data_IF_441997386969
#
_entry.id   IF_441997386969
#
_cell.length_a   1.000
_cell.length_b   1.000
_cell.length_c   1.000
_cell.angle_alpha   90.00
_cell.angle_beta   90.00
_cell.angle_gamma   90.00
#
_symmetry.space_group_name_H-M   'P 1'
#
loop_
_entity.id
_entity.type
_entity.pdbx_description
1 polymer ?
#
# COMPACT_ATOMS: atom_id res chain seq x y z
N UNK A 1 12.23 -10.05 8.76
CA UNK A 1 12.88 -9.30 7.66
C UNK A 1 13.72 -9.85 6.91
N UNK A 2 14.58 -10.32 7.18
CA UNK A 2 15.68 -10.53 6.65
C UNK A 2 15.38 -12.37 5.72
N UNK A 3 14.23 -12.61 6.24
CA UNK A 3 13.62 -13.55 5.22
C UNK A 3 13.06 -13.49 3.76
N UNK A 4 12.01 -12.36 3.87
CA UNK A 4 11.83 -11.10 3.21
C UNK A 4 12.55 -11.25 2.07
N UNK A 5 13.64 -10.30 2.11
CA UNK A 5 14.92 -9.78 1.48
C UNK A 5 16.14 -11.17 0.78
N UNK A 6 15.80 -12.55 1.78
CA UNK A 6 15.97 -13.43 0.76
C UNK A 6 14.84 -13.82 -0.07
N UNK A 7 13.96 -14.07 -0.36
CA UNK A 7 12.83 -14.60 -1.48
C UNK A 7 12.66 -13.51 -1.98
N UNK A 8 12.82 -12.09 -1.99
CA UNK A 8 13.63 -11.12 -2.74
C UNK A 8 14.32 -11.51 -3.67
N UNK A 9 15.67 -11.75 -3.12
CA UNK A 9 16.41 -12.22 -4.31
C UNK A 9 16.39 -13.24 -4.71
N UNK A 10 15.64 -14.61 -4.27
CA UNK A 10 15.32 -15.27 -5.55
C UNK A 10 13.94 -15.15 -6.25
N UNK A 11 13.60 -13.90 -6.70
CA UNK A 11 12.41 -13.61 -7.79
C UNK A 11 11.00 -13.92 -7.07
N UNK A 12 10.76 -14.10 -5.80
CA UNK A 12 9.92 -13.85 -5.05
C UNK A 12 8.92 -12.46 -4.92
N UNK A 13 8.08 -12.64 -5.50
CA UNK A 13 7.35 -11.11 -4.82
C UNK A 13 6.42 -11.73 -3.76
N UNK A 14 6.32 -10.53 -3.07
CA UNK A 14 5.96 -10.84 -1.46
C UNK A 14 4.62 -9.12 -1.12
N UNK A 15 3.58 -9.25 -1.07
CA UNK A 15 2.61 -8.53 -0.78
C UNK A 15 1.50 -8.80 0.56
N UNK A 16 2.25 -7.66 1.28
CA UNK A 16 1.21 -7.77 2.55
C UNK A 16 0.33 -6.63 2.68
N UNK A 17 -0.68 -6.71 2.85
CA UNK A 17 -2.02 -6.20 3.62
C UNK A 17 -1.62 -4.99 4.33
N UNK A 18 -1.60 -3.35 4.11
CA UNK A 18 -1.00 -2.62 5.14
C UNK A 18 -1.78 -2.41 6.33
N UNK A 19 -3.04 -2.93 6.76
CA UNK A 19 -3.96 -2.99 7.63
C UNK A 19 -5.20 -2.38 7.75
N UNK A 20 -5.96 -2.33 8.63
CA UNK A 20 -7.87 -1.89 8.59
C UNK A 20 -7.69 -0.97 9.69
N UNK A 21 -6.75 -0.48 10.20
CA UNK A 21 -6.71 0.71 11.50
C UNK A 21 -6.03 1.80 11.10
N UNK A 22 -6.05 2.19 10.20
CA UNK A 22 -5.39 3.42 9.38
C UNK A 22 -4.15 3.52 9.79
N UNK A 23 -3.89 4.84 10.73
CA UNK A 23 -2.27 5.10 11.14
C UNK A 23 -2.04 4.07 12.15
N UNK A 24 -2.66 2.63 12.69
CA UNK A 24 -2.42 1.78 13.43
C UNK A 24 -3.06 2.13 15.17
N UNK A 25 -2.97 0.91 15.75
CA UNK A 25 -3.73 0.97 16.62
C UNK A 25 -2.57 1.19 18.22
N UNK A 26 -1.79 2.18 18.15
CA UNK A 26 -1.06 2.45 19.10
C UNK A 26 -0.58 3.26 20.34
N UNK A 27 -1.08 2.95 21.58
CA UNK A 27 -0.66 3.69 22.53
C UNK A 27 -2.14 4.38 23.48
N UNK A 28 -2.10 4.67 24.66
CA UNK A 28 -3.78 5.13 25.05
C UNK A 28 -4.42 4.50 24.51
N UNK A 29 -5.59 4.47 25.76
CA UNK A 29 -7.17 3.73 25.26
C UNK A 29 -8.04 4.00 23.96
N UNK A 30 -7.39 4.93 23.10
CA UNK A 30 -7.95 4.79 21.99
C UNK A 30 -6.82 4.69 20.32
N UNK A 31 -5.78 3.95 21.00
CA UNK A 31 -4.64 3.54 19.91
C UNK A 31 -4.25 5.04 19.15
N UNK A 32 -4.16 5.99 19.61
CA UNK A 32 -4.05 7.65 18.80
C UNK A 32 -2.72 8.47 19.05
N UNK A 33 -2.16 7.78 20.35
CA UNK A 33 -0.70 8.61 20.77
C UNK A 33 0.25 7.75 19.93
N UNK A 34 0.25 7.25 19.25
CA UNK A 34 1.55 7.07 18.09
C UNK A 34 1.24 6.71 16.78
N UNK A 35 1.68 6.66 15.93
CA UNK A 35 1.48 6.06 14.23
C UNK A 35 2.70 5.28 14.38
N UNK A 36 2.03 3.90 13.65
CA UNK A 36 3.24 3.00 13.34
C UNK A 36 2.58 1.96 12.32
N UNK A 37 3.00 1.84 10.98
CA UNK A 37 2.05 1.01 9.90
C UNK A 37 2.61 -0.70 10.72
N UNK A 38 1.33 -1.31 10.26
CA UNK A 38 1.69 -2.82 10.59
C UNK A 38 2.85 -3.28 10.23
N UNK A 39 3.28 -4.17 10.72
CA UNK A 39 3.99 -5.81 10.10
C UNK A 39 3.18 -6.82 10.07
N UNK A 40 3.56 -7.55 8.28
CA UNK A 40 4.70 -7.08 7.80
C UNK A 40 4.96 -6.30 6.85
N UNK A 41 3.72 -5.46 6.80
CA UNK A 41 3.83 -4.20 5.52
C UNK A 41 4.70 -3.02 5.67
N UNK A 42 5.05 -2.96 6.97
CA UNK A 42 6.24 -1.90 6.99
C UNK A 42 7.62 -2.35 6.63
N UNK A 43 7.74 -3.51 6.80
CA UNK A 43 8.94 -3.63 5.70
C UNK A 43 9.35 -3.40 4.67
N UNK A 44 10.69 -3.17 4.75
CA UNK A 44 11.20 -2.20 3.33
C UNK A 44 11.59 -3.43 2.22
N UNK A 45 10.97 -4.41 2.06
CA UNK A 45 11.39 -5.73 1.15
C UNK A 45 9.95 -6.76 0.98
N UNK A 46 8.81 -5.98 1.26
CA UNK A 46 7.35 -6.01 0.79
C UNK A 46 7.20 -5.14 0.07
N UNK A 47 6.14 -5.24 -0.44
CA UNK A 47 4.75 -4.51 -1.24
C UNK A 47 3.71 -4.34 -0.68
N UNK A 48 3.74 -3.38 0.31
CA UNK A 48 2.39 -2.85 1.25
C UNK A 48 1.27 -2.65 0.24
N UNK A 49 0.53 -2.86 0.24
CA UNK A 49 -0.97 -3.04 -0.28
C UNK A 49 -2.16 -2.69 0.87
N UNK A 50 -2.21 -0.48 0.30
CA UNK A 50 -3.89 -0.21 0.82
C UNK A 50 -4.92 -0.71 0.18
N UNK A 51 -5.82 -0.02 0.84
CA UNK A 51 -7.51 -0.23 0.16
C UNK A 51 -7.75 1.27 -0.43
N UNK A 52 -8.67 1.08 -1.43
CA UNK A 52 -9.91 2.49 -1.53
C UNK A 52 -10.90 1.70 -2.21
N UNK A 53 -11.60 2.78 -1.90
CA UNK A 53 -13.13 2.00 -2.09
C UNK A 53 -13.97 3.36 -3.29
N UNK A 54 -15.01 2.68 -4.14
CA UNK A 54 -15.28 3.27 -5.33
C UNK A 54 -16.75 3.66 -4.81
N UNK A 55 -16.93 4.79 -5.18
CA UNK A 55 -18.34 4.98 -5.45
C UNK A 55 -18.85 6.46 -6.73
N UNK A 56 -20.30 5.46 -6.91
CA UNK A 56 -20.04 6.27 -8.77
C UNK A 56 -19.24 6.26 -9.56
N UNK A 57 -18.19 5.63 -9.64
CA UNK A 57 -17.08 5.65 -10.37
C UNK A 57 -15.95 6.50 -9.93
N UNK A 58 -15.86 7.13 -9.24
CA UNK A 58 -14.92 7.70 -8.67
C UNK A 58 -14.22 7.10 -7.14
N UNK A 59 -12.84 7.00 -7.24
CA UNK A 59 -12.24 6.13 -6.68
C UNK A 59 -11.48 6.95 -5.40
N UNK A 60 -11.79 6.41 -3.86
CA UNK A 60 -11.28 7.28 -2.85
C UNK A 60 -10.64 6.22 -1.08
N UNK A 61 -9.25 7.19 -1.31
CA UNK A 61 -8.66 6.43 0.39
C UNK A 61 -8.98 6.15 1.00
N UNK A 62 -9.84 4.61 1.53
CA UNK A 62 -10.40 4.28 2.61
C UNK A 62 -9.91 4.64 3.97
N UNK A 63 -11.12 4.95 4.68
CA UNK A 63 -10.67 5.28 5.86
C UNK A 63 -9.75 4.45 7.22
N UNK A 64 -10.34 3.12 6.63
CA UNK A 64 -9.26 2.33 7.62
C UNK A 64 -7.87 1.48 6.98
N UNK A 65 -7.65 2.34 5.79
CA UNK A 65 -6.44 1.80 4.74
C UNK A 65 -4.99 1.99 5.78
N UNK A 66 -4.89 1.29 5.72
CA UNK A 66 -3.75 0.36 6.87
C UNK A 66 -2.17 1.90 6.11
N UNK A 67 -1.52 2.68 6.85
CA UNK A 67 -0.43 3.27 6.61
C UNK A 67 0.33 4.56 7.32
N UNK A 68 1.47 4.59 6.89
CA UNK A 68 2.26 5.95 7.70
C UNK A 68 3.35 5.64 8.03
N UNK A 69 4.48 5.99 8.95
CA UNK A 69 5.93 6.27 8.78
C UNK A 69 6.22 4.68 9.80
N UNK A 70 7.01 4.01 9.81
CA UNK A 70 7.53 2.96 10.29
C UNK A 70 8.58 3.42 11.25
N UNK A 71 8.31 3.01 12.49
CA UNK A 71 9.08 3.75 13.99
C UNK A 71 10.30 2.59 13.64
N UNK A 72 10.38 1.80 13.12
CA UNK A 72 11.37 0.68 13.27
C UNK A 72 12.33 0.61 11.58
N UNK A 73 11.78 0.92 10.43
CA UNK A 73 12.62 0.80 9.50
C UNK A 73 13.32 1.85 8.91
N UNK A 74 14.18 2.31 8.47
CA UNK A 74 14.59 3.68 7.75
C UNK A 74 13.61 3.93 6.57
N UNK A 75 13.77 5.06 6.02
CA UNK A 75 13.54 5.04 4.14
C UNK A 75 13.83 4.61 3.79
N UNK A 76 14.11 3.78 2.70
CA UNK A 76 14.90 3.05 1.65
C UNK A 76 14.93 4.29 0.75
N UNK A 77 15.85 3.95 -0.04
CA UNK A 77 16.88 5.20 -0.66
C UNK A 77 15.41 5.02 -2.00
N UNK A 78 14.86 4.23 -2.38
CA UNK A 78 13.81 4.23 -3.65
C UNK A 78 12.55 5.14 -3.39
N UNK A 79 12.10 5.27 -2.00
CA UNK A 79 11.30 5.91 -1.36
C UNK A 79 11.70 7.23 -1.44
N UNK A 80 12.54 8.14 -1.25
CA UNK A 80 12.89 9.21 -0.48
C UNK A 80 12.18 10.09 -1.82
N UNK A 81 12.50 10.35 -2.66
CA UNK A 81 12.07 11.56 -3.48
C UNK A 81 10.23 11.51 -3.43
N UNK A 82 9.51 10.16 -3.40
CA UNK A 82 8.46 10.32 -3.46
C UNK A 82 8.08 10.88 -2.44
N UNK A 83 8.57 10.66 -0.93
CA UNK A 83 8.00 11.06 0.21
C UNK A 83 8.13 12.19 0.66
N UNK A 84 9.55 13.21 0.12
CA UNK A 84 9.53 14.65 0.30
C UNK A 84 9.14 15.03 -0.57
N UNK A 85 8.19 15.12 -1.99
CA UNK A 85 7.29 15.63 -2.61
C UNK A 85 6.00 15.35 -1.89
N UNK A 86 5.61 14.61 -1.32
CA UNK A 86 4.45 14.39 0.27
C UNK A 86 4.66 15.24 0.73
N UNK A 87 5.55 15.60 1.63
CA UNK A 87 6.07 16.42 3.24
C UNK A 87 6.30 17.47 2.68
N UNK A 88 6.23 17.76 1.34
CA UNK A 88 6.46 19.28 0.87
C UNK A 88 5.41 20.21 0.55
N UNK A 89 4.37 19.70 0.41
CA UNK A 89 2.78 19.61 0.20
C UNK A 89 1.53 19.05 0.98
N UNK A 90 1.42 18.18 1.96
CA UNK A 90 0.48 17.41 2.81
C UNK A 90 0.80 18.54 3.93
N UNK A 91 -0.48 18.34 4.62
CA UNK A 91 -0.64 18.67 5.86
C UNK A 91 -0.25 17.86 7.05
N UNK A 92 1.13 17.57 7.25
CA UNK A 92 1.39 16.26 8.17
C UNK A 92 0.22 16.18 9.59
N UNK A 93 0.27 15.11 10.15
CA UNK A 93 0.31 14.92 11.81
C UNK A 93 0.81 15.84 12.56
N UNK A 94 0.94 16.28 14.03
CA UNK A 94 1.62 16.26 14.81
C UNK A 94 2.97 15.56 14.88
N UNK A 95 4.22 15.81 15.06
CA UNK A 95 5.59 14.93 14.48
C UNK A 95 5.65 14.36 15.69
N UNK A 96 5.06 14.19 16.85
CA UNK A 96 5.36 13.81 17.73
C UNK A 96 4.55 12.17 17.97
N UNK A 97 3.49 11.78 16.91
CA UNK A 97 3.01 11.32 16.28
C UNK A 97 3.75 9.84 15.71
N UNK A 98 4.62 10.50 15.03
CA UNK A 98 5.22 9.61 14.09
C UNK A 98 6.93 9.57 13.61
N UNK A 99 7.42 8.41 13.01
CA UNK A 99 8.96 8.42 12.95
C UNK A 99 8.87 8.82 11.86
N UNK A 100 9.34 10.36 11.16
CA UNK A 100 9.41 10.91 9.87
C UNK A 100 10.54 10.45 9.15
N UNK A 101 11.56 9.59 9.65
CA UNK A 101 12.53 9.09 9.07
C UNK A 101 12.56 7.88 8.62
N UNK A 102 10.92 7.42 8.91
CA UNK A 102 10.84 5.80 8.60
C UNK A 102 10.53 5.31 6.96
N UNK A 103 10.22 4.47 7.00
CA UNK A 103 9.72 3.69 5.54
C UNK A 103 8.17 3.96 5.63
N UNK A 104 7.83 4.23 4.98
CA UNK A 104 6.28 4.93 4.50
C UNK A 104 5.19 4.10 3.49
N UNK A 105 4.19 3.34 4.10
CA UNK A 105 3.26 2.71 3.96
C UNK A 105 1.71 3.57 3.29
N UNK A 106 0.87 2.73 2.59
CA UNK A 106 1.51 1.84 2.03
C UNK A 106 2.31 2.07 0.48
N UNK A 107 2.91 1.07 -0.53
CA UNK A 107 3.07 1.16 -1.89
C UNK A 107 2.47 1.39 -3.24
N UNK A 108 1.67 0.64 -3.13
CA UNK A 108 0.23 0.82 -4.07
C UNK A 108 -0.97 0.64 -3.09
N UNK A 109 -2.49 0.62 -3.98
CA UNK A 109 -3.58 0.54 -3.42
C UNK A 109 -4.56 -0.47 -4.45
N UNK A 110 -5.47 -0.86 -4.09
CA UNK A 110 -6.53 -1.48 -4.76
C UNK A 110 -7.89 -1.21 -3.74
N UNK A 111 -9.09 -1.44 -4.73
CA UNK A 111 -10.45 -1.25 -4.41
C UNK A 111 -10.04 -2.74 -3.35
N UNK A 112 -10.59 -2.46 -2.16
CA UNK A 112 -10.48 -3.25 -0.94
C UNK A 112 -12.10 -2.95 -0.02
N UNK A 113 -13.09 -2.66 -0.74
CA UNK A 113 -14.35 -2.37 -0.04
C UNK A 113 -15.56 -3.53 -0.86
N UNK A 114 -16.58 -3.89 -0.56
CA UNK A 114 -17.51 -4.76 -0.44
C UNK A 114 -17.54 -5.87 -1.42
N UNK A 115 -16.33 -6.72 -1.52
CA UNK A 115 -16.05 -8.02 -1.77
C UNK A 115 -17.05 -9.14 -1.28
N UNK A 116 -17.84 -9.58 -2.08
CA UNK A 116 -18.28 -11.01 -2.10
C UNK A 116 -17.87 -12.19 -2.34
N UNK A 117 -18.07 -12.45 -0.66
CA UNK A 117 -17.22 -14.11 -0.26
C UNK A 117 -18.11 -14.90 -0.22
N UNK A 118 -17.75 -15.99 -0.98
CA UNK A 118 -18.42 -17.60 -0.63
C UNK A 118 -17.82 -18.60 0.67
N UNK A 119 -17.56 -19.02 1.77
CA UNK A 119 -17.70 -20.05 2.20
C UNK A 119 -18.47 -21.08 2.60
N UNK A 120 -17.65 -22.33 2.50
CA UNK A 120 -18.38 -23.25 2.78
C UNK A 120 -18.94 -23.49 1.53
N UNK A 121 -19.46 -22.71 0.75
CA UNK A 121 -20.66 -22.47 -0.63
C UNK A 121 -21.39 -21.56 -0.95
N UNK A 122 -21.52 -20.83 1.07
CA UNK A 122 -22.52 -19.94 1.18
C UNK A 122 -21.82 -18.41 1.06
N UNK A 123 -23.10 -17.59 0.74
CA UNK A 123 -22.00 -16.15 0.41
C UNK A 123 -22.35 -15.91 1.98
N UNK A 124 -21.29 -15.11 2.28
CA UNK A 124 -20.68 -14.32 3.90
C UNK A 124 -21.46 -12.83 3.82
N UNK A 125 -21.75 -12.37 2.87
CA UNK A 125 -22.34 -11.26 2.46
C UNK A 125 -21.04 -10.37 2.09
N UNK A 126 -20.77 -9.05 2.32
CA UNK A 126 -19.96 -8.24 1.38
C UNK A 126 -18.54 -8.41 2.45
N UNK A 127 -17.44 -8.60 1.95
CA UNK A 127 -16.20 -8.07 2.91
C UNK A 127 -15.55 -7.13 2.36
N UNK A 128 -15.17 -6.10 3.18
CA UNK A 128 -14.21 -5.11 3.00
C UNK A 128 -12.65 -5.36 4.25
N UNK A 129 -11.40 -4.86 2.93
CA UNK A 129 -10.50 -4.82 4.28
C UNK A 129 -9.08 -4.70 3.09
N UNK A 130 -8.10 -4.20 3.59
CA UNK A 130 -6.64 -4.03 2.76
C UNK A 130 -6.70 -6.14 2.30
N UNK A 131 -7.04 -7.13 3.31
CA UNK A 131 -7.09 -8.18 3.06
C UNK A 131 -7.37 -8.88 1.54
N UNK A 132 -8.63 -7.63 1.32
CA UNK A 132 -9.19 -7.99 -0.23
C UNK A 132 -8.39 -7.08 -1.36
N UNK A 133 -7.72 -6.00 -1.20
CA UNK A 133 -6.85 -5.13 -1.60
C UNK A 133 -5.52 -5.91 -2.27
N UNK A 134 -5.14 -6.76 -1.17
CA UNK A 134 -3.88 -7.38 -1.49
C UNK A 134 -3.60 -8.43 -2.78
N UNK A 135 -4.57 -9.68 -2.23
CA UNK A 135 -4.93 -10.42 -3.22
C UNK A 135 -5.15 -9.81 -4.99
N UNK A 136 -6.23 -8.92 -4.70
CA UNK A 136 -6.45 -8.06 -6.21
C UNK A 136 -5.39 -7.78 -6.48
N UNK A 137 -4.27 -7.21 -6.39
CA UNK A 137 -2.77 -6.44 -6.73
C UNK A 137 -2.10 -7.45 -6.86
N UNK A 138 -1.81 -8.37 -5.71
CA UNK A 138 -0.90 -9.89 -6.29
C UNK A 138 -1.39 -10.85 -7.45
N UNK A 139 -2.74 -10.73 -7.96
CA UNK A 139 -3.62 -11.56 -8.86
C UNK A 139 -3.03 -10.91 -10.40
N UNK A 140 -2.54 -9.70 -10.07
CA UNK A 140 -2.11 -9.17 -11.41
C UNK A 140 -0.49 -9.13 -11.68
N UNK A 141 0.11 -8.91 -10.58
CA UNK A 141 1.72 -9.57 -11.03
C UNK A 141 1.86 -11.17 -11.01
N UNK A 142 1.06 -11.64 -10.47
CA UNK A 142 1.66 -12.91 -10.84
C UNK A 142 0.72 -13.40 -12.44
N UNK A 143 -0.18 -12.39 -12.97
CA UNK A 143 -0.58 -12.55 -14.20
C UNK A 143 0.73 -11.91 -15.40
N UNK A 144 1.33 -11.54 -14.95
CA UNK A 144 2.50 -10.40 -15.50
C UNK A 144 3.88 -11.71 -15.38
N UNK A 145 3.67 -12.42 -14.40
CA UNK A 145 4.89 -13.49 -14.46
C UNK A 145 4.30 -14.70 -15.50
N UNK A 146 3.06 -14.94 -15.50
CA UNK A 146 2.73 -15.72 -16.23
C UNK A 146 3.04 -15.53 -17.87
N UNK A 147 2.66 -14.20 -18.31
CA UNK A 147 3.16 -13.50 -19.91
C UNK A 147 4.86 -13.69 -19.89
N UNK A 148 5.64 -13.31 -18.76
CA UNK A 148 6.68 -13.22 -18.80
C UNK A 148 7.29 -14.78 -19.19
N UNK A 149 7.07 -15.76 -18.09
CA UNK A 149 7.26 -17.32 -18.23
C UNK A 149 6.94 -17.46 -19.82
N UNK A 150 6.10 -17.49 -20.32
CA UNK A 150 5.86 -17.51 -22.05
C UNK A 150 6.50 -17.24 -22.74
N UNK A 151 7.29 -15.70 -22.57
CA UNK A 151 8.23 -15.25 -23.10
C UNK A 151 9.69 -15.13 -22.95
N UNK A 152 9.95 -17.08 -21.75
CA UNK A 152 11.03 -17.07 -21.16
C UNK A 152 12.08 -16.14 -20.56
N UNK A 153 11.10 -15.57 -19.46
CA UNK A 153 11.90 -14.20 -18.70
C UNK A 153 11.48 -15.07 -17.68
N UNK A 154 12.10 -14.46 -16.36
CA UNK A 154 12.26 -14.79 -15.11
C UNK A 154 11.15 -13.96 -14.57
N UNK A 155 10.55 -14.48 -13.72
CA UNK A 155 9.70 -13.73 -12.80
C UNK A 155 10.28 -12.02 -12.21
N UNK A 156 9.06 -11.27 -11.65
CA UNK A 156 9.46 -9.77 -11.25
C UNK A 156 9.78 -10.19 -10.14
N UNK A 157 10.13 -10.96 -9.24
CA UNK A 157 10.43 -10.62 -7.91
C UNK A 157 10.18 -9.52 -6.72
N UNK A 158 11.11 -8.52 -5.96
CA UNK A 158 11.26 -7.49 -5.57
C UNK A 158 10.61 -6.36 -6.28
N UNK A 159 9.40 -5.72 -6.18
CA UNK A 159 9.13 -4.43 -7.47
C UNK A 159 9.40 -3.11 -6.95
N UNK A 160 9.11 -2.94 -5.56
CA UNK A 160 8.96 -1.24 -4.93
C UNK A 160 10.29 -0.34 -6.23
N UNK A 161 11.66 -0.86 -5.97
CA UNK A 161 12.17 0.25 -6.42
C UNK A 161 11.36 0.81 -7.99
N UNK A 162 11.16 -0.55 -8.76
CA UNK A 162 11.19 -0.44 -10.13
C UNK A 162 9.72 0.41 -10.24
N UNK A 163 8.80 0.37 -9.25
CA UNK A 163 7.43 1.11 -9.39
C UNK A 163 7.28 2.36 -8.90
N UNK A 164 8.41 2.97 -7.69
CA UNK A 164 8.89 4.32 -7.34
C UNK A 164 9.99 4.82 -8.71
N UNK A 165 10.61 4.25 -9.45
CA UNK A 165 10.99 4.85 -10.25
C UNK A 165 10.48 5.48 -11.46
N UNK A 166 9.25 4.81 -11.43
CA UNK A 166 8.35 5.85 -12.83
C UNK A 166 7.99 7.35 -12.14
N UNK A 167 7.94 7.15 -10.90
CA UNK A 167 7.32 8.49 -10.97
C UNK A 167 6.33 8.92 -10.78
N UNK A 168 5.58 7.98 -10.21
CA UNK A 168 4.30 7.66 -9.39
C UNK A 168 2.94 7.47 -10.43
N UNK A 169 3.64 6.62 -11.56
CA UNK A 169 2.61 6.61 -13.35
C UNK A 169 2.37 5.46 -12.96
N UNK A 170 2.20 4.74 -11.74
CA UNK A 170 1.91 3.22 -12.19
C UNK A 170 0.15 2.64 -12.46
N UNK A 171 -0.97 3.59 -12.23
CA UNK A 171 -2.44 3.90 -12.46
C UNK A 171 -3.03 5.30 -11.94
N UNK A 172 -3.75 4.88 -11.21
CA UNK A 172 -4.99 5.58 -10.78
C UNK A 172 -4.37 6.49 -9.63
N UNK A 173 -4.00 7.78 -9.69
CA UNK A 173 -3.62 8.83 -8.31
C UNK A 173 -4.88 8.71 -7.54
N UNK A 174 -4.52 8.61 -6.24
CA UNK A 174 -6.12 8.74 -5.45
C UNK A 174 -5.96 10.26 -4.68
N UNK A 175 -6.46 10.85 -5.01
CA UNK A 175 -6.46 12.40 -4.36
C UNK A 175 -7.34 13.25 -2.93
N UNK A 176 -8.17 11.56 -2.85
CA UNK A 176 -9.20 12.20 -1.57
C UNK A 176 -9.47 10.76 -0.80
N UNK A 177 -9.84 11.16 0.71
CA UNK A 177 -9.69 10.49 1.33
C UNK A 177 -8.67 10.73 2.79
N UNK A 178 -8.75 10.02 4.00
CA UNK A 178 -7.69 10.02 4.77
C UNK A 178 -7.69 8.79 5.96
N UNK A 179 -6.56 8.35 6.16
CA UNK A 179 -6.68 7.19 6.89
C UNK A 179 -6.68 8.02 8.88
N UNK A 180 -7.53 8.30 9.16
CA UNK A 180 -7.82 8.94 9.83
C UNK A 180 -9.00 7.78 10.73
N UNK A 181 -8.31 7.22 11.80
CA UNK A 181 -9.36 6.55 12.36
C UNK A 181 -10.16 7.62 13.15
N UNK A 182 -11.76 7.36 13.27
CA UNK A 182 -12.87 7.97 14.07
C UNK A 182 -12.58 8.40 15.13
N UNK A 183 -11.96 8.00 16.29
CA UNK A 183 -11.69 8.31 17.50
C UNK A 183 -10.50 9.47 17.74
N UNK A 184 -9.69 9.39 16.65
CA UNK A 184 -8.06 10.03 16.66
C UNK A 184 -8.27 11.26 16.07
N UNK A 185 -7.64 12.36 16.60
CA UNK A 185 -7.42 13.79 16.19
C UNK A 185 -7.06 14.18 14.71
N UNK A 186 -6.01 13.16 14.39
CA UNK A 186 -4.88 13.29 13.21
C UNK A 186 -4.93 12.00 12.52
N UNK A 187 -4.43 11.70 11.22
CA UNK A 187 -4.11 11.09 10.13
C UNK A 187 -3.54 11.16 9.08
N UNK A 188 -3.08 10.71 8.30
CA UNK A 188 -2.37 10.87 6.89
C UNK A 188 -3.72 11.03 5.59
N UNK A 189 -3.72 11.94 5.24
CA UNK A 189 -4.57 12.59 3.80
C UNK A 189 -3.86 12.39 2.72
N UNK A 190 -5.06 11.64 1.63
CA UNK A 190 -4.23 11.44 0.29
C UNK A 190 -4.07 12.49 -0.44
N UNK A 191 -3.45 12.89 -1.35
CA UNK A 191 -2.87 13.64 -1.86
C UNK A 191 -2.16 13.16 -3.30
N UNK A 192 -2.00 14.28 -4.50
CA UNK A 192 -1.68 14.19 -5.46
C UNK A 192 -0.04 13.58 -5.87
N UNK A 193 0.02 12.22 -5.86
CA UNK A 193 1.05 11.47 -6.29
C UNK A 193 1.15 10.30 -5.09
N UNK A 194 2.13 10.20 -4.38
CA UNK A 194 2.47 9.66 -3.52
C UNK A 194 2.19 9.68 -1.95
N UNK A 195 1.20 8.71 -1.23
CA UNK A 195 0.54 8.95 -0.16
C UNK A 195 0.85 8.14 0.94
N UNK A 196 0.88 8.63 2.51
CA UNK A 196 -0.23 7.12 2.81
C UNK A 196 -0.69 6.72 3.50
N UNK A 197 -2.10 6.97 2.46
CA UNK A 197 -3.12 6.55 2.65
C UNK A 197 -3.43 5.09 1.18
N UNK A 198 -3.03 5.37 0.28
CA UNK A 198 -3.00 4.57 -1.09
C UNK A 198 -1.29 4.61 -1.64
N UNK A 199 -0.29 4.71 -1.69
CA UNK A 199 0.88 4.83 -1.89
C UNK A 199 0.78 5.33 -3.17
N UNK A 200 1.69 4.61 -4.53
CA UNK A 200 1.54 5.51 -5.54
C UNK A 200 0.12 5.48 -6.17
N UNK A 201 -1.13 4.91 -5.51
CA UNK A 201 -2.23 4.78 -6.30
C UNK A 201 -2.49 3.16 -6.48
N UNK A 202 -3.51 3.25 -7.50
CA UNK A 202 -4.33 1.98 -7.60
C UNK A 202 -3.61 1.30 -9.41
N UNK A 203 -2.48 0.22 -9.66
CA UNK A 203 -1.99 0.23 -10.52
C UNK A 203 -3.25 0.25 -11.49
N UNK A 204 -2.99 0.50 -13.18
CA UNK A 204 -3.39 0.50 -14.27
C UNK A 204 -2.97 -1.21 -14.64
N UNK A 205 -3.80 -2.12 -15.38
CA UNK A 205 -3.32 -3.30 -16.07
C UNK A 205 -2.35 -3.08 -16.64
N UNK A 206 -2.90 -2.20 -17.86
CA UNK A 206 -1.98 -1.83 -18.63
C UNK A 206 -0.33 -1.55 -18.62
N UNK A 207 -0.27 -0.10 -17.57
CA UNK A 207 0.58 0.52 -16.84
C UNK A 207 1.59 -0.46 -15.97
N UNK A 208 1.18 -1.44 -15.47
CA UNK A 208 1.82 -2.54 -14.90
C UNK A 208 2.64 -3.49 -15.82
N UNK A 209 1.58 -3.89 -16.51
CA UNK A 209 2.17 -4.51 -17.54
C UNK A 209 3.51 -4.24 -18.93
N UNK A 210 3.28 -3.05 -19.21
CA UNK A 210 4.58 -1.91 -19.64
C UNK A 210 5.82 -2.11 -18.78
N UNK A 211 5.67 -1.98 -17.17
CA UNK A 211 6.42 -1.82 -16.09
C UNK A 211 7.83 -2.48 -15.67
N UNK A 212 6.39 -4.11 -15.82
CA UNK A 212 6.84 -5.38 -15.38
C UNK A 212 7.44 -6.55 -16.54
N UNK A 213 6.56 -6.19 -17.71
CA UNK A 213 6.67 -7.30 -18.34
C UNK A 213 7.47 -7.21 -19.35
N UNK A 214 8.33 -6.30 -19.32
CA UNK A 214 9.52 -6.60 -20.28
C UNK A 214 11.27 -6.82 -19.77
#
# INVERSE_FOLDING_TARGET
>A
DDCFARAALQGVSIFAASGDDGTGSHGGLLGCKAFDPTYPASSPHVTAVGATYLTSGTETGWSLSGGGYSAIWPRPSWQQSAVAAYEARATLPPAELYNASGRVTPDVAAVGTCFLVFSGGEPTGTLSGTSAATPTFAGMVSRINDLRAKAGKSPVGFINPVLYGTGGTVGTDITTGCNKKRLCKAGFDAAEGFDPVTGLGTPLWSRLQTILGD
#
